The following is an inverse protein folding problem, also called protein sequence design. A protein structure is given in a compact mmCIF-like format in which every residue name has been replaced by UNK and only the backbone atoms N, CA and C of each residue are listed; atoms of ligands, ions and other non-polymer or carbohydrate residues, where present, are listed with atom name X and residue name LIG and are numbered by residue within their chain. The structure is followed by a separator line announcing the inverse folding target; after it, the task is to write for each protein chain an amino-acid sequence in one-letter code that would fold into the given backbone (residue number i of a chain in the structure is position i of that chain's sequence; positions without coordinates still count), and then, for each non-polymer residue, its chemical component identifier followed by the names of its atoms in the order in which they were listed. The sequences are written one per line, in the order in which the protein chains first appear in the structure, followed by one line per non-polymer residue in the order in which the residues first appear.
data_IF_083146153928
#
_entry.id   IF_083146153928
#
_cell.length_a   1.000
_cell.length_b   1.000
_cell.length_c   1.000
_cell.angle_alpha   90.00
_cell.angle_beta   90.00
_cell.angle_gamma   90.00
#
_symmetry.space_group_name_H-M   'P 1'
#
loop_
_entity.id
_entity.type
_entity.pdbx_description
1 polymer ?
#
# COMPACT_ATOMS: atom_id res chain seq x y z
N UNK A 1 -36.07 -8.78 53.50
CA UNK A 1 -36.11 -9.47 52.51
C UNK A 1 -36.23 -8.64 51.03
N UNK A 2 -35.21 -8.02 50.35
CA UNK A 2 -35.16 -7.87 48.67
C UNK A 2 -35.42 -8.61 47.57
N UNK A 3 -36.61 -8.63 47.14
CA UNK A 3 -36.70 -9.59 46.15
C UNK A 3 -35.87 -9.09 44.57
N UNK A 4 -35.11 -9.63 44.18
CA UNK A 4 -34.35 -9.13 43.03
C UNK A 4 -35.06 -9.61 41.94
N UNK A 5 -36.38 -8.99 41.11
CA UNK A 5 -36.79 -8.93 39.75
C UNK A 5 -35.72 -9.32 38.64
N UNK A 6 -35.33 -10.35 38.18
CA UNK A 6 -34.40 -10.33 36.85
C UNK A 6 -36.01 -10.14 36.08
N UNK A 7 -35.68 -9.04 35.32
CA UNK A 7 -36.19 -8.68 34.30
C UNK A 7 -35.91 -10.02 33.02
N UNK A 8 -36.78 -10.74 32.60
CA UNK A 8 -35.96 -11.06 30.88
C UNK A 8 -35.97 -10.68 29.97
N UNK A 9 -34.36 -10.71 29.66
CA UNK A 9 -34.06 -10.17 28.36
C UNK A 9 -35.27 -10.39 27.16
N UNK A 10 -35.54 -9.71 26.75
CA UNK A 10 -36.49 -9.52 25.71
C UNK A 10 -35.77 -10.59 24.49
N UNK A 11 -36.75 -11.61 23.45
CA UNK A 11 -35.98 -12.38 22.53
C UNK A 11 -35.32 -11.71 21.89
N UNK A 12 -36.18 -10.43 21.57
CA UNK A 12 -35.72 -9.36 20.17
C UNK A 12 -34.21 -8.61 21.18
N UNK A 13 -33.76 -8.12 21.67
CA UNK A 13 -32.47 -7.89 22.57
C UNK A 13 -31.52 -9.09 22.07
N UNK A 14 -32.22 -10.21 22.27
CA UNK A 14 -30.70 -11.29 21.87
C UNK A 14 -30.75 -11.83 20.67
N UNK A 15 -31.71 -11.72 19.76
CA UNK A 15 -31.52 -11.26 18.31
C UNK A 15 -30.93 -10.64 17.88
N UNK A 16 -30.67 -9.12 17.96
CA UNK A 16 -29.73 -8.16 18.07
C UNK A 16 -28.71 -8.79 18.42
N UNK A 17 -28.15 -8.67 19.24
CA UNK A 17 -26.93 -8.77 19.79
C UNK A 17 -26.55 -10.12 18.84
N UNK A 18 -26.68 -11.17 18.73
CA UNK A 18 -26.39 -12.96 17.89
C UNK A 18 -26.20 -12.13 16.68
N UNK A 19 -27.19 -11.40 15.71
CA UNK A 19 -27.12 -10.52 14.89
C UNK A 19 -25.50 -9.52 14.41
N UNK A 20 -25.50 -8.70 15.58
CA UNK A 20 -23.87 -7.87 15.97
C UNK A 20 -23.09 -8.85 15.83
N UNK A 21 -22.87 -9.97 16.48
CA UNK A 21 -21.79 -10.76 16.48
C UNK A 21 -21.81 -11.33 15.69
N UNK A 22 -22.78 -11.79 14.64
CA UNK A 22 -22.34 -12.53 13.13
C UNK A 22 -21.68 -11.26 12.33
N UNK A 23 -22.37 -10.05 12.22
CA UNK A 23 -21.58 -8.99 11.48
C UNK A 23 -20.17 -8.67 12.08
N UNK A 24 -19.83 -8.62 13.18
CA UNK A 24 -18.43 -8.36 13.30
C UNK A 24 -17.46 -9.65 13.00
N UNK A 25 -18.02 -10.88 13.24
CA UNK A 25 -17.12 -12.22 12.85
C UNK A 25 -17.35 -12.51 11.34
N UNK A 26 -18.17 -12.16 10.39
CA UNK A 26 -18.07 -12.09 8.79
C UNK A 26 -16.96 -10.86 8.60
N UNK A 27 -16.92 -9.61 8.90
CA UNK A 27 -16.43 -8.66 8.68
C UNK A 27 -14.78 -8.82 9.28
N UNK A 28 -14.51 -9.68 10.24
CA UNK A 28 -13.12 -9.92 10.56
C UNK A 28 -12.56 -11.17 9.99
N UNK A 29 -12.83 -12.04 9.69
CA UNK A 29 -12.74 -13.24 8.33
C UNK A 29 -12.54 -12.42 6.93
N UNK A 30 -12.86 -11.51 6.32
CA UNK A 30 -13.17 -10.76 5.37
C UNK A 30 -11.65 -9.55 5.29
N UNK A 31 -11.58 -9.17 6.23
CA UNK A 31 -10.20 -8.38 6.57
C UNK A 31 -8.76 -9.08 6.96
N UNK A 32 -8.96 -10.24 7.69
CA UNK A 32 -7.62 -11.29 7.72
C UNK A 32 -7.73 -12.00 6.17
N UNK A 33 -8.67 -12.67 5.41
CA UNK A 33 -8.56 -12.93 3.88
C UNK A 33 -7.57 -11.79 3.21
N UNK A 34 -8.21 -10.76 3.04
CA UNK A 34 -7.24 -9.51 2.06
C UNK A 34 -6.01 -9.41 2.72
N UNK A 35 -5.49 -9.30 3.94
CA UNK A 35 -4.39 -9.41 4.26
C UNK A 35 -3.66 -10.72 4.06
N UNK A 36 -4.04 -11.74 4.16
CA UNK A 36 -3.51 -12.97 3.40
C UNK A 36 -3.22 -12.85 2.10
N UNK A 37 -4.33 -12.54 1.65
CA UNK A 37 -4.22 -12.44 -0.11
C UNK A 37 -2.84 -11.77 -0.50
N UNK A 38 -3.17 -10.77 -0.04
CA UNK A 38 -1.91 -9.83 -0.22
C UNK A 38 -0.43 -9.99 0.48
N UNK A 39 -0.16 -10.77 1.60
CA UNK A 39 0.77 -11.59 1.77
C UNK A 39 0.83 -12.31 0.69
N UNK A 40 0.42 -13.10 -0.12
CA UNK A 40 0.53 -14.15 -1.06
C UNK A 40 0.39 -13.70 -2.31
N UNK A 41 0.45 -12.81 -2.67
CA UNK A 41 0.63 -12.13 -4.12
C UNK A 41 2.57 -11.43 -3.72
N UNK A 42 2.64 -11.01 -2.47
CA UNK A 42 3.81 -10.56 -2.10
C UNK A 42 4.86 -11.69 -1.92
N UNK A 43 4.60 -12.39 -1.83
CA UNK A 43 5.53 -13.75 -1.17
C UNK A 43 6.13 -14.56 -2.62
N UNK A 44 4.69 -14.58 -3.65
CA UNK A 44 5.26 -14.78 -5.21
C UNK A 44 5.66 -13.84 -5.61
N UNK A 45 5.44 -12.62 -6.12
CA UNK A 45 5.93 -11.51 -6.42
C UNK A 45 7.99 -11.41 -6.18
N UNK A 46 8.23 -12.30 -5.03
CA UNK A 46 9.80 -12.28 -4.73
C UNK A 46 10.29 -13.52 -5.75
N UNK A 47 9.53 -13.90 -6.13
CA UNK A 47 9.76 -15.14 -7.16
C UNK A 47 10.62 -14.58 -8.41
N UNK A 48 9.95 -13.51 -9.75
CA UNK A 48 10.14 -13.67 -10.39
C UNK A 48 11.70 -13.44 -11.27
N UNK A 49 12.56 -14.11 -10.96
CA UNK A 49 14.18 -13.33 -10.93
C UNK A 49 14.55 -13.26 -12.24
N UNK A 50 14.08 -12.39 -12.97
CA UNK A 50 15.15 -11.65 -13.92
C UNK A 50 15.68 -10.85 -13.80
N UNK A 51 17.01 -10.66 -13.50
CA UNK A 51 18.08 -9.58 -13.17
C UNK A 51 18.28 -8.92 -14.01
N UNK A 52 17.79 -7.68 -14.01
CA UNK A 52 17.51 -6.80 -15.09
C UNK A 52 17.96 -5.48 -14.43
N UNK A 53 19.68 -5.37 -15.39
CA UNK A 53 20.41 -4.47 -15.05
C UNK A 53 19.97 -2.85 -15.57
N UNK A 54 19.57 -2.16 -14.66
CA UNK A 54 19.22 -0.92 -15.19
C UNK A 54 20.26 0.20 -15.81
N UNK A 55 20.06 1.26 -16.68
CA UNK A 55 20.71 2.15 -17.48
C UNK A 55 21.16 2.47 -16.00
N UNK A 56 23.13 3.17 -16.17
CA UNK A 56 23.67 3.65 -15.23
C UNK A 56 23.34 5.33 -15.26
N UNK A 57 22.76 5.57 -16.65
CA UNK A 57 22.20 6.90 -16.80
C UNK A 57 20.88 7.36 -16.16
N UNK A 58 20.37 8.42 -16.15
CA UNK A 58 19.35 8.98 -15.73
C UNK A 58 18.09 9.10 -16.96
N UNK A 59 17.18 8.33 -16.38
CA UNK A 59 15.82 8.10 -17.02
C UNK A 59 15.52 10.11 -17.76
N UNK A 60 15.29 10.01 -19.20
CA UNK A 60 14.84 10.79 -19.89
C UNK A 60 13.21 11.41 -18.93
N UNK A 61 12.86 12.17 -18.93
CA UNK A 61 11.72 12.46 -17.87
C UNK A 61 10.67 12.62 -18.67
N UNK A 62 10.04 11.35 -19.62
CA UNK A 62 9.41 10.84 -20.45
C UNK A 62 8.29 10.02 -20.05
N UNK A 63 7.18 10.42 -20.59
CA UNK A 63 6.21 8.97 -20.59
C UNK A 63 6.68 8.00 -21.16
N UNK A 64 7.67 7.67 -21.91
CA UNK A 64 8.38 6.44 -22.94
C UNK A 64 9.14 5.91 -21.47
N UNK A 65 9.76 6.57 -20.96
CA UNK A 65 10.23 6.15 -20.00
C UNK A 65 10.06 5.41 -18.34
N UNK A 66 8.64 5.92 -18.33
CA UNK A 66 7.90 5.30 -17.39
C UNK A 66 7.20 4.49 -18.05
N UNK A 67 7.25 3.76 -19.10
CA UNK A 67 6.55 2.73 -20.22
C UNK A 67 7.69 1.98 -20.12
N UNK A 68 9.17 2.15 -20.06
CA UNK A 68 10.29 1.84 -20.09
C UNK A 68 10.52 0.53 -18.88
N UNK A 69 10.22 1.60 -18.12
CA UNK A 69 10.33 1.44 -16.10
C UNK A 69 9.59 0.12 -15.93
N UNK A 70 8.18 0.35 -16.82
CA UNK A 70 7.05 -0.56 -16.02
C UNK A 70 7.58 -1.92 -16.55
N UNK A 71 7.70 -1.93 -17.90
CA UNK A 71 8.73 -3.21 -18.34
C UNK A 71 9.97 -3.80 -18.28
N UNK A 72 11.08 -3.10 -17.69
CA UNK A 72 12.21 -3.01 -16.98
C UNK A 72 11.74 -3.97 -16.11
N UNK A 73 11.61 -3.35 -15.32
CA UNK A 73 11.08 -4.24 -13.61
C UNK A 73 9.74 -4.81 -13.91
N UNK A 74 9.18 -5.50 -14.86
CA UNK A 74 7.53 -6.85 -14.77
C UNK A 74 7.03 -5.85 -14.09
N UNK A 75 6.51 -4.57 -13.74
CA UNK A 75 5.42 -3.98 -13.13
C UNK A 75 3.96 -4.23 -14.15
N UNK A 76 3.15 -4.87 -13.29
CA UNK A 76 1.48 -5.04 -14.05
C UNK A 76 0.82 -4.19 -13.75
N UNK A 77 0.01 -3.71 -14.48
CA UNK A 77 -0.99 -2.81 -13.90
C UNK A 77 -2.43 -3.48 -13.46
N UNK A 78 -2.76 -3.18 -12.58
CA UNK A 78 -3.70 -3.92 -12.14
C UNK A 78 -5.09 -3.65 -12.66
N UNK A 79 -6.37 -4.25 -12.90
CA UNK A 79 -7.65 -4.00 -13.62
C UNK A 79 -8.10 -3.16 -13.55
N UNK A 80 -7.83 -2.68 -11.76
CA UNK A 80 -8.48 -1.44 -11.10
C UNK A 80 -8.27 -0.31 -11.32
N UNK A 81 -6.43 -0.16 -12.04
CA UNK A 81 -6.27 0.90 -12.33
C UNK A 81 -5.64 1.52 -13.75
N UNK A 82 -5.63 2.53 -14.11
CA UNK A 82 -5.03 2.96 -15.56
C UNK A 82 -3.24 2.46 -15.37
N UNK A 83 -2.87 3.08 -16.80
CA UNK A 83 -1.19 3.01 -16.72
C UNK A 83 -0.63 4.52 -16.26
N UNK A 84 0.20 4.58 -15.35
CA UNK A 84 1.13 5.59 -15.16
C UNK A 84 1.35 6.79 -15.90
N UNK A 85 0.64 8.34 -15.21
CA UNK A 85 1.09 9.39 -16.28
C UNK A 85 1.83 10.11 -15.55
N UNK A 86 2.73 10.53 -16.34
CA UNK A 86 3.62 11.72 -15.95
C UNK A 86 2.96 12.83 -15.83
N UNK A 87 3.16 13.45 -14.72
CA UNK A 87 2.86 14.80 -13.98
C UNK A 87 3.80 15.88 -13.83
N UNK A 88 4.33 17.00 -14.49
CA UNK A 88 5.01 17.77 -14.59
C UNK A 88 5.03 18.86 -13.24
N UNK A 89 3.62 18.84 -12.46
CA UNK A 89 3.60 19.98 -11.54
C UNK A 89 3.68 18.87 -9.98
N UNK A 90 3.39 17.53 -10.78
CA UNK A 90 3.73 16.83 -9.18
C UNK A 90 5.12 16.59 -8.55
N UNK A 91 4.75 17.47 -7.02
CA UNK A 91 6.11 17.88 -6.13
C UNK A 91 6.86 16.59 -5.78
N UNK A 92 5.41 15.16 -5.37
CA UNK A 92 6.51 14.27 -4.94
C UNK A 92 6.56 13.06 -6.39
N UNK A 93 7.07 12.11 -5.65
CA UNK A 93 7.78 10.84 -6.97
C UNK A 93 6.69 10.47 -7.22
N UNK A 94 5.73 10.02 -7.07
CA UNK A 94 4.50 9.19 -7.48
C UNK A 94 3.18 9.47 -6.45
N UNK A 95 2.07 9.83 -7.27
CA UNK A 95 0.44 9.86 -6.09
C UNK A 95 -0.37 8.65 -7.02
N UNK A 96 -1.08 8.01 -6.23
CA UNK A 96 -2.23 7.12 -6.24
C UNK A 96 -3.62 7.98 -6.13
N UNK A 97 -4.36 7.96 -7.14
CA UNK A 97 -5.90 8.58 -6.61
C UNK A 97 -6.66 7.91 -7.05
N UNK A 98 -7.71 8.26 -6.06
CA UNK A 98 -9.29 7.42 -6.73
C UNK A 98 -9.73 8.83 -7.94
N UNK A 99 -9.99 8.17 -9.15
CA UNK A 99 -10.78 9.37 -9.77
C UNK A 99 -12.11 9.56 -9.49
N UNK A 100 -12.43 11.25 -9.39
CA UNK A 100 -13.78 11.26 -9.44
C UNK A 100 -15.09 10.69 -9.81
N UNK A 101 -15.09 9.84 -10.72
CA UNK A 101 -15.89 8.93 -11.32
C UNK A 101 -15.94 7.53 -10.88
N UNK A 102 -15.12 7.23 -9.81
CA UNK A 102 -15.32 5.90 -9.00
C UNK A 102 -14.81 4.70 -9.91
N UNK A 103 -13.97 4.96 -11.06
CA UNK A 103 -14.30 3.22 -11.74
C UNK A 103 -12.63 2.93 -11.75
N UNK A 104 -11.24 3.55 -11.60
CA UNK A 104 -10.21 3.24 -11.90
C UNK A 104 -9.76 4.24 -11.12
N UNK A 105 -8.06 3.77 -10.21
CA UNK A 105 -7.18 4.55 -9.95
C UNK A 105 -6.53 5.16 -11.10
N UNK A 106 -5.87 6.28 -10.53
CA UNK A 106 -4.92 6.86 -11.44
C UNK A 106 -3.62 6.77 -10.95
N UNK A 107 -2.46 6.65 -11.48
CA UNK A 107 -1.48 6.86 -10.74
C UNK A 107 -0.39 7.65 -11.44
N UNK A 108 -0.09 9.02 -10.94
CA UNK A 108 0.76 9.72 -11.67
C UNK A 108 2.36 9.44 -11.05
N UNK A 109 2.98 9.88 -11.89
CA UNK A 109 4.48 10.05 -11.27
C UNK A 109 5.41 11.43 -11.65
N UNK A 110 5.55 11.75 -10.54
CA UNK A 110 6.28 13.26 -10.96
C UNK A 110 8.03 13.38 -11.04
N UNK A 111 8.35 14.54 -11.62
CA UNK A 111 10.15 14.66 -11.81
C UNK A 111 10.75 14.09 -11.03
N UNK A 112 10.40 13.75 -9.60
CA UNK A 112 11.43 14.18 -8.35
C UNK A 112 11.79 12.14 -8.43
N UNK A 113 10.95 11.39 -9.49
CA UNK A 113 10.68 9.80 -9.77
C UNK A 113 12.23 9.60 -10.44
N UNK A 114 12.41 10.74 -11.24
CA UNK A 114 13.37 10.22 -12.74
C UNK A 114 15.06 10.48 -12.20
N UNK A 115 15.42 10.12 -10.72
CA UNK A 115 16.77 10.29 -10.43
C UNK A 115 17.73 9.16 -10.78
N UNK A 116 17.25 8.21 -10.78
CA UNK A 116 17.71 6.86 -11.59
C UNK A 116 16.22 6.05 -12.05
N UNK A 117 16.95 5.06 -12.87
CA UNK A 117 16.07 3.94 -13.06
C UNK A 117 15.57 3.14 -11.87
N UNK A 118 16.64 2.76 -11.33
CA UNK A 118 16.02 1.95 -9.95
C UNK A 118 15.27 2.78 -8.86
N UNK A 119 15.63 4.29 -9.28
CA UNK A 119 14.24 4.72 -8.57
C UNK A 119 12.82 5.01 -9.09
N UNK A 120 13.47 5.23 -10.40
CA UNK A 120 11.77 5.08 -10.85
C UNK A 120 11.02 3.83 -10.66
N UNK A 121 11.50 2.78 -10.92
CA UNK A 121 11.35 1.51 -10.98
C UNK A 121 10.40 1.08 -9.54
N UNK A 122 10.87 1.45 -8.31
CA UNK A 122 10.83 1.24 -7.20
C UNK A 122 9.50 2.46 -7.04
N UNK A 123 9.41 3.98 -7.29
CA UNK A 123 8.26 4.51 -7.30
C UNK A 123 6.94 4.02 -8.13
N UNK A 124 7.11 3.52 -9.08
CA UNK A 124 6.17 2.80 -10.13
C UNK A 124 5.41 1.66 -9.10
N UNK A 125 6.54 0.63 -8.33
CA UNK A 125 6.07 -0.25 -7.42
C UNK A 125 5.33 0.00 -6.66
N UNK A 126 5.80 0.96 -5.67
CA UNK A 126 5.16 1.30 -4.45
C UNK A 126 3.53 2.21 -5.07
N UNK A 127 3.15 3.06 -6.20
CA UNK A 127 1.94 3.46 -6.76
C UNK A 127 1.21 2.53 -7.35
N UNK A 128 1.86 1.38 -8.18
CA UNK A 128 1.16 0.31 -8.79
C UNK A 128 0.72 -1.00 -8.08
N UNK A 129 1.81 -1.68 -7.67
CA UNK A 129 1.73 -2.83 -6.68
C UNK A 129 1.08 -2.59 -6.06
N UNK A 130 1.38 -1.59 -4.88
CA UNK A 130 0.66 -1.72 -3.80
C UNK A 130 -0.73 -0.72 -3.64
N UNK A 131 -0.36 0.78 -3.71
CA UNK A 131 -1.59 1.93 -3.41
C UNK A 131 -2.19 0.74 -4.58
N UNK A 132 -2.45 0.61 -5.38
CA UNK A 132 -3.04 -0.12 -6.55
C UNK A 132 -4.33 -0.89 -6.13
N UNK A 133 -3.45 -1.58 -5.14
CA UNK A 133 -4.17 -3.04 -4.40
C UNK A 133 -5.00 -2.62 -3.05
N UNK A 134 -4.21 -1.08 -2.37
CA UNK A 134 -5.10 -1.12 -1.41
C UNK A 134 -6.67 -0.63 -1.66
N UNK A 135 -7.31 -1.07 -0.18
CA UNK A 135 -8.46 -0.58 -0.04
C UNK A 135 -8.43 1.23 0.43
N UNK A 136 -9.00 2.30 -0.69
CA UNK A 136 -8.76 3.27 0.19
C UNK A 136 -9.75 3.81 1.01
N UNK A 137 -11.02 3.38 0.63
CA UNK A 137 -12.05 3.64 1.36
C UNK A 137 -12.10 2.73 2.97
N UNK A 138 -11.48 1.57 3.03
CA UNK A 138 -11.19 1.42 4.73
C UNK A 138 -9.66 2.12 4.94
N UNK A 139 -8.77 2.50 4.57
CA UNK A 139 -8.00 3.06 4.63
C UNK A 139 -8.63 4.77 5.41
N UNK A 140 -9.54 5.45 4.74
CA UNK A 140 -10.08 6.67 4.95
C UNK A 140 -10.98 6.62 6.37
N UNK A 141 -11.22 5.05 6.42
CA UNK A 141 -12.19 5.10 7.69
C UNK A 141 -11.61 4.64 8.71
N UNK A 142 -10.39 4.24 8.75
CA UNK A 142 -9.19 4.05 9.86
C UNK A 142 -9.02 5.28 10.52
N UNK A 143 -9.15 6.20 9.50
CA UNK A 143 -7.88 7.73 9.47
C UNK A 143 -9.13 8.67 9.83
N UNK A 144 -10.56 8.67 9.84
CA UNK A 144 -11.16 9.09 10.59
C UNK A 144 -12.00 8.44 12.14
N UNK A 145 -11.45 7.07 12.22
CA UNK A 145 -11.33 6.31 13.46
C UNK A 145 -9.96 7.14 14.45
N UNK A 146 -9.16 7.50 13.78
CA UNK A 146 -7.75 7.68 14.56
C UNK A 146 -6.94 6.14 14.45
N UNK A 147 -6.77 5.58 13.72
CA UNK A 147 -6.42 4.07 13.64
C UNK A 147 -5.28 4.25 12.40
N UNK A 148 -4.69 5.29 11.77
CA UNK A 148 -3.66 5.99 11.37
C UNK A 148 -3.71 4.97 10.02
N UNK A 149 -4.68 4.78 9.01
CA UNK A 149 -4.77 4.05 8.01
C UNK A 149 -3.81 4.52 6.97
N UNK A 150 -3.80 5.85 6.96
CA UNK A 150 -2.54 6.46 5.68
C UNK A 150 -1.45 6.33 6.41
N UNK A 151 -0.83 6.14 7.37
CA UNK A 151 0.50 5.93 7.99
C UNK A 151 0.90 4.62 7.78
N UNK A 152 -0.22 3.52 8.13
CA UNK A 152 0.04 1.93 7.61
C UNK A 152 0.36 1.60 6.55
N UNK A 153 -1.04 2.22 5.47
CA UNK A 153 -0.31 2.19 3.99
C UNK A 153 0.54 2.46 3.38
N UNK A 154 1.09 3.71 3.54
CA UNK A 154 2.57 4.45 2.70
C UNK A 154 3.61 3.51 3.65
N UNK A 155 3.83 2.90 4.71
CA UNK A 155 5.12 2.41 5.45
C UNK A 155 4.26 0.99 4.43
N UNK A 156 3.90 0.05 3.97
CA UNK A 156 3.53 -0.88 3.37
C UNK A 156 4.34 -0.31 2.13
N UNK A 157 3.62 0.53 1.46
CA UNK A 157 4.70 0.90 0.24
C UNK A 157 6.17 1.11 0.23
N UNK A 158 6.25 1.76 1.30
CA UNK A 158 7.95 2.00 1.49
C UNK A 158 8.41 0.43 2.00
N UNK A 159 8.18 -0.32 2.66
CA UNK A 159 8.28 -1.29 3.13
C UNK A 159 8.41 -2.22 1.89
N UNK A 160 7.65 -2.36 0.51
CA UNK A 160 7.93 -3.01 -0.30
C UNK A 160 8.77 -2.64 -1.30
N UNK A 161 9.29 -1.18 -1.44
CA UNK A 161 10.87 -0.72 -2.14
C UNK A 161 11.60 -1.34 -1.38
N UNK A 162 12.01 -1.56 -0.02
CA UNK A 162 13.35 -1.75 0.22
C UNK A 162 12.95 -3.54 0.53
N UNK A 163 12.11 -4.41 0.62
CA UNK A 163 12.03 -5.69 0.23
C UNK A 163 12.69 -6.00 -0.99
N UNK A 164 12.11 -5.37 -2.32
CA UNK A 164 12.86 -5.28 -3.46
C UNK A 164 13.99 -4.89 -3.67
N UNK A 165 14.26 -4.13 -3.04
CA UNK A 165 15.91 -3.08 -3.48
C UNK A 165 16.52 -4.02 -4.65
N UNK A 166 16.82 -5.23 -4.51
CA UNK A 166 16.98 -5.97 -5.44
C UNK A 166 16.85 -6.22 -6.83
N UNK A 167 15.79 -6.15 -6.58
CA UNK A 167 14.68 -6.45 -8.00
C UNK A 167 15.45 -5.03 -8.57
N UNK A 168 14.99 -3.68 -8.15
CA UNK A 168 14.92 -2.29 -8.88
C UNK A 168 16.80 -2.40 -8.90
N UNK A 169 17.71 -2.44 -8.00
CA UNK A 169 18.85 -2.93 -8.34
C UNK A 169 19.20 -1.25 -7.15
N UNK A 170 18.24 -0.72 -6.32
CA UNK A 170 18.65 0.18 -5.14
C UNK A 170 20.27 -0.01 -4.53
N UNK A 171 20.80 1.28 -4.59
CA UNK A 171 22.08 1.48 -3.98
C UNK A 171 21.61 1.90 -2.85
N UNK A 172 22.68 1.56 -1.66
CA UNK A 172 22.60 2.14 -0.38
C UNK A 172 22.18 3.20 0.16
N UNK A 173 22.44 4.48 -0.84
CA UNK A 173 22.13 6.18 -0.66
C UNK A 173 20.43 5.66 -1.11
N UNK A 174 19.59 5.17 -2.10
CA UNK A 174 18.37 5.11 -2.62
C UNK A 174 17.42 4.81 -1.48
N UNK A 175 18.42 3.37 -0.78
CA UNK A 175 17.40 2.54 0.27
C UNK A 175 17.67 3.60 2.02
N UNK A 176 18.40 4.12 1.69
CA UNK A 176 18.56 5.05 2.86
C UNK A 176 17.87 5.92 2.76
N UNK A 177 17.52 7.10 1.85
CA UNK A 177 16.60 8.05 1.11
C UNK A 177 15.24 7.41 1.42
N UNK A 178 15.15 6.21 1.10
CA UNK A 178 13.63 5.57 1.35
C UNK A 178 13.18 5.15 2.97
N UNK A 179 14.08 4.90 3.34
CA UNK A 179 13.74 4.65 4.92
C UNK A 179 13.74 5.97 5.61
N UNK A 180 14.44 6.82 5.40
CA UNK A 180 14.48 8.30 6.07
C UNK A 180 12.86 8.87 5.83
N UNK A 181 12.70 8.80 4.46
CA UNK A 181 11.46 9.46 4.22
C UNK A 181 10.05 8.70 4.86
N UNK A 182 10.33 7.40 4.86
CA UNK A 182 9.45 6.70 5.47
C UNK A 182 9.38 6.47 6.81
N UNK A 183 10.15 7.17 7.76
CA UNK A 183 10.66 7.28 9.29
C UNK A 183 10.17 8.87 9.77
N UNK A 184 10.29 9.23 8.61
CA UNK A 184 10.16 10.78 8.92
C UNK A 184 8.32 11.09 8.59
N UNK A 185 8.33 10.98 7.47
CA UNK A 185 6.42 11.22 7.22
C UNK A 185 5.35 9.86 7.98
N UNK A 186 6.30 9.07 8.00
CA UNK A 186 5.55 7.50 8.21
C UNK A 186 5.59 6.48 9.61
N UNK A 187 6.29 7.34 10.47
CA UNK A 187 7.27 6.94 11.71
C UNK A 187 6.46 5.25 12.24
N UNK A 188 7.01 4.36 12.99
CA UNK A 188 6.32 3.38 13.86
C UNK A 188 6.01 4.15 14.33
N UNK A 189 5.09 3.47 15.28
CA UNK A 189 4.24 3.59 16.23
C UNK A 189 5.13 3.08 17.69
N UNK A 190 6.20 4.11 18.99
CA UNK A 190 6.38 3.49 19.94
C UNK A 190 5.64 2.51 20.45
N UNK A 191 5.76 1.22 20.38
CA UNK A 191 4.69 0.20 21.44
C UNK A 191 4.52 -1.39 20.07
N UNK A 192 5.22 -1.48 19.13
CA UNK A 192 5.34 -2.94 18.58
C UNK A 192 6.62 -3.13 18.70
N UNK A 193 7.32 -3.47 20.25
CA UNK A 193 8.35 -4.47 20.24
C UNK A 193 9.04 -5.18 19.68
N UNK A 194 10.48 -4.41 19.53
CA UNK A 194 11.45 -5.24 19.65
C UNK A 194 11.40 -6.40 20.04
N UNK A 195 11.20 -7.69 19.04
CA UNK A 195 11.65 -8.96 19.65
C UNK A 195 12.03 -9.35 17.73
N UNK A 196 13.06 -9.79 17.48
CA UNK A 196 14.58 -10.41 17.83
C UNK A 196 16.11 -9.91 17.51
N UNK A 197 16.70 -10.11 18.77
CA UNK A 197 18.10 -10.32 18.44
C UNK A 197 18.32 -11.98 18.16
#
# INVERSE_FOLDING_TARGET
MLSSRHQPVSAFTFRVLALSLVFASIGSIFIVRQELELREQFAKELSSEETVVPPSSKPPMTQESIDIAMEMFNISIPKNATSPKLDMKLEDRGLTTLNGFGKKLEVTIGPAAFTSWAVLGSTLAHEVEIHCNQNFSLIRMKDMLGLEGTNGAEREAYMHELSNSDRFKLKEADQASIRETMEYYYPARDGALTARK
#
